data_IF_398468155457
#
_entry.id   IF_398468155457
#
_cell.length_a   1.000
_cell.length_b   1.000
_cell.length_c   1.000
_cell.angle_alpha   90.00
_cell.angle_beta   90.00
_cell.angle_gamma   90.00
#
_symmetry.space_group_name_H-M   'P 1'
#
loop_
_entity.id
_entity.type
_entity.pdbx_description
1 polymer ?
#
# COMPACT_ATOMS: atom_id res chain seq x y z
N UNK A 1 3.09 16.42 -77.91
CA UNK A 1 4.88 16.16 -78.01
C UNK A 1 5.48 15.79 -76.23
N UNK A 2 5.98 14.50 -76.66
CA UNK A 2 6.91 14.27 -75.27
C UNK A 2 6.73 14.01 -74.06
N UNK A 3 6.75 13.26 -73.40
CA UNK A 3 7.70 11.54 -73.32
C UNK A 3 7.25 10.83 -71.96
N UNK A 4 7.29 9.50 -72.30
CA UNK A 4 7.23 8.49 -71.50
C UNK A 4 8.35 8.27 -70.92
N UNK A 5 8.35 8.26 -69.84
CA UNK A 5 9.07 7.42 -68.43
C UNK A 5 8.88 5.91 -68.29
N UNK A 6 9.34 5.44 -68.89
CA UNK A 6 8.84 3.72 -68.21
C UNK A 6 10.15 3.47 -67.26
N UNK A 7 9.77 3.16 -66.33
CA UNK A 7 10.41 2.70 -64.99
C UNK A 7 10.66 1.14 -65.24
N UNK A 8 11.37 0.49 -66.02
CA UNK A 8 11.40 -0.94 -65.42
C UNK A 8 12.10 -1.26 -64.14
N UNK A 9 11.29 -1.69 -62.81
CA UNK A 9 11.95 -2.34 -61.74
C UNK A 9 12.80 -3.63 -61.90
N UNK A 10 14.28 -3.57 -61.62
CA UNK A 10 14.74 -4.90 -61.64
C UNK A 10 14.05 -6.25 -60.50
N UNK A 11 14.04 -7.28 -61.28
CA UNK A 11 13.64 -8.61 -60.89
C UNK A 11 14.58 -9.06 -60.11
N UNK A 12 13.66 -9.09 -58.58
CA UNK A 12 13.89 -10.49 -57.63
C UNK A 12 15.12 -10.81 -57.21
N UNK A 13 16.07 -10.10 -56.29
CA UNK A 13 17.06 -11.36 -55.90
C UNK A 13 16.42 -12.31 -55.08
N UNK A 14 16.81 -13.69 -55.04
CA UNK A 14 16.42 -15.18 -54.03
C UNK A 14 16.99 -14.80 -52.10
N UNK A 15 15.31 -14.59 -51.75
CA UNK A 15 15.34 -14.30 -50.42
C UNK A 15 15.55 -15.97 -49.91
N UNK A 16 17.14 -16.16 -49.69
CA UNK A 16 17.58 -17.17 -49.05
C UNK A 16 16.92 -17.38 -47.51
N UNK A 17 15.62 -18.37 -47.93
CA UNK A 17 14.95 -19.08 -46.69
C UNK A 17 15.82 -19.30 -45.96
N UNK A 18 16.44 -18.74 -44.80
CA UNK A 18 17.23 -19.01 -43.41
C UNK A 18 16.21 -19.72 -42.79
N UNK A 19 15.90 -20.88 -42.24
CA UNK A 19 14.87 -21.50 -41.42
C UNK A 19 15.73 -21.81 -40.01
N UNK A 20 15.42 -20.42 -39.62
CA UNK A 20 15.60 -20.08 -38.14
C UNK A 20 14.40 -20.96 -37.46
N UNK A 21 14.71 -22.22 -37.09
CA UNK A 21 14.05 -23.06 -36.16
C UNK A 21 13.53 -21.97 -34.95
N UNK A 22 12.30 -22.13 -34.29
CA UNK A 22 11.85 -21.49 -33.11
C UNK A 22 12.25 -21.96 -32.45
N UNK A 23 13.77 -21.40 -31.80
CA UNK A 23 14.12 -21.52 -30.51
C UNK A 23 13.10 -21.32 -29.36
N UNK A 24 11.68 -22.32 -29.12
CA UNK A 24 10.59 -21.70 -27.99
C UNK A 24 10.89 -21.53 -26.93
N UNK A 25 10.97 -20.14 -26.55
CA UNK A 25 11.16 -20.03 -25.01
C UNK A 25 10.46 -20.88 -24.04
N UNK A 26 10.70 -22.17 -23.79
CA UNK A 26 9.95 -22.96 -22.73
C UNK A 26 10.51 -22.73 -21.24
N UNK A 27 11.80 -22.29 -21.21
CA UNK A 27 12.16 -22.19 -19.89
C UNK A 27 10.99 -21.23 -18.54
N UNK A 28 10.81 -19.71 -19.59
CA UNK A 28 10.06 -18.78 -18.60
C UNK A 28 8.66 -19.21 -18.76
N UNK A 29 7.48 -20.33 -19.51
CA UNK A 29 6.36 -20.56 -18.65
C UNK A 29 6.28 -21.38 -17.53
N UNK A 30 7.43 -22.21 -17.47
CA UNK A 30 7.67 -23.20 -15.92
C UNK A 30 7.61 -22.63 -14.78
N UNK A 31 8.56 -21.27 -14.40
CA UNK A 31 8.27 -20.80 -13.40
C UNK A 31 7.41 -19.88 -12.92
N UNK A 32 6.34 -19.31 -13.76
CA UNK A 32 5.06 -18.64 -13.57
C UNK A 32 3.99 -19.71 -13.39
N UNK A 33 3.94 -21.39 -14.23
CA UNK A 33 3.07 -22.08 -13.50
C UNK A 33 3.31 -22.91 -12.54
N UNK A 34 4.58 -22.87 -11.38
CA UNK A 34 5.00 -23.57 -10.20
C UNK A 34 4.27 -22.46 -9.21
N UNK A 35 4.62 -21.38 -9.49
CA UNK A 35 4.06 -19.94 -8.62
C UNK A 35 2.77 -19.98 -7.83
N UNK A 36 1.94 -19.66 -9.52
CA UNK A 36 0.16 -19.67 -9.30
C UNK A 36 -0.02 -20.93 -8.50
N UNK A 37 0.46 -22.25 -8.54
CA UNK A 37 0.14 -22.98 -7.51
C UNK A 37 0.16 -23.32 -6.11
N UNK A 38 1.36 -22.28 -5.58
CA UNK A 38 1.52 -21.85 -4.54
C UNK A 38 0.58 -21.22 -3.49
N UNK A 39 0.45 -20.77 -4.67
CA UNK A 39 -0.36 -19.14 -3.83
C UNK A 39 -2.16 -19.65 -3.71
N UNK A 40 -2.74 -20.74 -4.13
CA UNK A 40 -3.68 -21.57 -4.24
C UNK A 40 -3.53 -22.26 -3.46
N UNK A 41 -2.47 -23.03 -3.16
CA UNK A 41 -2.28 -24.18 -1.98
C UNK A 41 -2.43 -23.18 -0.60
N UNK A 42 -1.90 -22.03 -0.59
CA UNK A 42 -2.07 -21.02 0.48
C UNK A 42 -3.72 -20.68 1.32
N UNK A 43 -4.05 -20.66 0.00
CA UNK A 43 -5.28 -19.89 0.24
C UNK A 43 -6.52 -21.49 0.45
N UNK A 44 -6.25 -22.68 0.72
CA UNK A 44 -6.69 -23.76 0.54
C UNK A 44 -6.11 -24.45 1.94
N UNK A 45 -5.15 -24.15 2.64
CA UNK A 45 -4.54 -24.46 3.08
C UNK A 45 -3.33 -23.38 4.52
N UNK A 46 -4.21 -22.44 4.81
CA UNK A 46 -3.26 -21.26 5.40
C UNK A 46 -2.40 -21.87 6.21
N UNK A 47 -0.85 -20.80 5.78
CA UNK A 47 0.14 -21.04 6.59
C UNK A 47 0.57 -20.70 7.81
N UNK A 48 1.17 -21.89 8.59
CA UNK A 48 1.38 -21.05 10.32
C UNK A 48 2.39 -20.15 10.15
N UNK A 49 2.09 -18.57 10.61
CA UNK A 49 3.08 -17.42 11.11
C UNK A 49 4.44 -18.39 11.74
N UNK A 50 5.51 -18.11 10.65
CA UNK A 50 6.64 -18.47 11.67
C UNK A 50 7.41 -17.96 12.27
N UNK A 51 8.39 -18.51 13.28
CA UNK A 51 8.78 -18.07 14.28
C UNK A 51 9.97 -16.62 13.65
N UNK A 52 10.41 -16.39 12.48
CA UNK A 52 11.26 -15.51 11.63
C UNK A 52 10.32 -14.24 10.50
N UNK A 53 9.16 -14.35 11.07
CA UNK A 53 8.32 -13.63 10.49
C UNK A 53 8.60 -12.31 10.88
N UNK A 54 8.28 -11.01 10.59
CA UNK A 54 8.89 -9.83 10.89
C UNK A 54 7.65 -9.05 12.00
N UNK A 55 8.23 -8.58 13.12
CA UNK A 55 6.78 -8.54 14.13
C UNK A 55 5.46 -8.02 14.18
N UNK A 56 5.65 -7.20 12.60
CA UNK A 56 4.21 -6.56 12.47
C UNK A 56 3.34 -7.74 11.91
N UNK A 57 3.70 -8.62 11.15
CA UNK A 57 3.05 -9.83 10.75
C UNK A 57 3.07 -11.00 12.20
N UNK A 58 3.77 -11.10 13.00
CA UNK A 58 3.23 -11.83 14.26
C UNK A 58 2.07 -10.94 14.96
N UNK A 59 2.44 -9.80 15.07
CA UNK A 59 1.22 -8.89 15.77
C UNK A 59 -0.27 -8.92 15.24
N UNK A 60 0.03 -9.66 13.59
CA UNK A 60 -1.12 -9.26 12.90
C UNK A 60 -1.65 -8.11 12.49
N UNK A 61 -0.97 -7.30 12.28
CA UNK A 61 -1.14 -5.79 11.56
C UNK A 61 -1.43 -6.32 10.02
N UNK A 62 -2.42 -5.60 9.11
CA UNK A 62 -2.24 -5.74 8.02
C UNK A 62 -1.21 -4.78 6.88
N UNK A 63 -0.73 -5.61 5.97
CA UNK A 63 0.34 -5.54 5.06
C UNK A 63 -0.84 -4.88 3.98
N UNK A 64 -0.30 -3.65 3.13
CA UNK A 64 -1.00 -2.74 2.59
C UNK A 64 -0.50 -3.63 0.82
N UNK A 65 -1.78 -4.32 -0.08
CA UNK A 65 -1.27 -4.61 -1.07
C UNK A 65 -1.02 -3.32 -2.18
N UNK A 66 -1.16 -2.34 -1.85
CA UNK A 66 -0.75 -1.27 -2.98
C UNK A 66 0.63 -1.02 -2.58
N UNK A 67 0.93 -0.29 -1.67
CA UNK A 67 2.49 0.10 -1.23
C UNK A 67 3.54 -0.89 -0.34
N UNK A 68 2.79 -1.87 0.41
CA UNK A 68 3.78 -2.92 0.80
C UNK A 68 3.67 -2.70 2.43
N UNK A 69 3.39 -1.68 2.70
CA UNK A 69 3.61 -0.84 4.33
C UNK A 69 2.47 -1.43 5.21
N UNK A 70 2.77 -1.59 6.54
CA UNK A 70 2.31 -2.19 7.59
C UNK A 70 1.18 -1.12 8.02
N UNK A 71 -0.34 -1.55 8.73
CA UNK A 71 -1.16 -0.41 9.83
C UNK A 71 -2.03 -0.30 9.01
N UNK A 72 -2.50 -0.32 7.25
CA UNK A 72 -3.72 0.27 6.70
C UNK A 72 -4.12 -0.87 5.71
N UNK A 73 -4.90 -0.90 5.09
CA UNK A 73 -5.48 -2.09 4.00
C UNK A 73 -5.36 -0.96 2.46
N UNK A 74 -5.51 -1.85 1.39
CA UNK A 74 -5.65 -1.09 -0.63
C UNK A 74 -6.47 -0.35 0.08
N UNK A 75 -7.82 -0.05 0.62
CA UNK A 75 -8.65 0.90 0.32
C UNK A 75 -8.40 2.47 0.78
N UNK A 76 -7.55 1.95 1.94
CA UNK A 76 -7.23 3.43 2.67
C UNK A 76 -5.93 3.84 3.17
N UNK A 77 -5.43 3.07 1.41
CA UNK A 77 -3.75 3.43 1.00
C UNK A 77 -3.48 4.94 0.52
N UNK A 78 -2.47 5.49 1.41
CA UNK A 78 -2.62 7.41 1.24
C UNK A 78 -1.38 7.26 0.13
N UNK A 79 -0.83 6.74 -0.73
CA UNK A 79 -0.45 6.42 -1.76
C UNK A 79 -1.30 6.14 -3.11
N UNK A 80 -2.47 4.95 -2.45
CA UNK A 80 -2.91 5.01 -3.89
C UNK A 80 -4.28 6.30 -4.11
N UNK A 81 -5.00 6.97 -2.70
CA UNK A 81 -5.76 8.15 -2.41
C UNK A 81 -4.98 9.29 -3.27
N UNK A 82 -3.48 9.49 -3.18
CA UNK A 82 -2.86 10.90 -4.03
C UNK A 82 -2.82 9.79 -5.20
N UNK A 83 -3.25 9.03 -6.07
CA UNK A 83 -2.60 8.20 -7.08
C UNK A 83 -1.67 8.12 -7.55
N UNK A 84 -0.43 8.14 -6.78
CA UNK A 84 0.46 7.88 -6.97
C UNK A 84 0.93 6.26 -7.65
N UNK A 85 1.71 5.58 -7.97
CA UNK A 85 2.48 4.38 -8.67
C UNK A 85 2.27 3.38 -7.49
N UNK A 86 1.81 1.78 -7.72
CA UNK A 86 1.95 1.23 -6.99
C UNK A 86 3.53 0.75 -6.97
N UNK A 87 3.69 0.53 -5.70
CA UNK A 87 4.98 0.43 -4.74
C UNK A 87 4.77 -1.42 -4.08
N UNK A 88 4.09 -1.54 -3.95
CA UNK A 88 3.94 -2.84 -3.47
C UNK A 88 3.98 -4.28 -4.05
N UNK A 89 4.05 -5.20 -3.98
CA UNK A 89 4.64 -6.72 -4.48
C UNK A 89 3.73 -7.06 -4.96
N UNK A 90 4.04 -7.94 -6.71
CA UNK A 90 2.69 -8.88 -7.25
C UNK A 90 2.17 -9.56 -6.45
N UNK A 91 1.08 -9.97 -6.48
CA UNK A 91 -0.14 -10.98 -5.62
C UNK A 91 0.54 -11.85 -5.77
N UNK A 92 1.46 -12.75 -6.51
CA UNK A 92 2.12 -13.50 -6.79
C UNK A 92 3.10 -14.47 -5.57
N UNK A 93 3.25 -13.08 -5.08
CA UNK A 93 4.33 -13.06 -4.04
C UNK A 93 4.04 -13.01 -2.48
N UNK A 94 2.21 -13.04 -2.09
CA UNK A 94 1.49 -13.21 -1.32
C UNK A 94 1.10 -14.11 -0.85
N UNK A 95 1.14 -14.69 0.41
CA UNK A 95 0.77 -16.11 1.12
C UNK A 95 -0.41 -15.83 1.86
N UNK A 96 -1.52 -16.25 2.11
CA UNK A 96 -2.26 -16.51 3.48
C UNK A 96 -1.91 -17.58 5.10
N UNK A 97 -1.64 -16.69 5.32
CA UNK A 97 -1.38 -17.17 6.80
C UNK A 97 -2.85 -17.65 7.75
N UNK A 98 -2.53 -18.36 9.12
CA UNK A 98 -3.27 -19.12 9.63
C UNK A 98 -4.50 -17.81 10.54
N UNK A 99 -3.98 -16.54 10.52
CA UNK A 99 -4.41 -15.38 10.90
C UNK A 99 -5.48 -14.95 9.99
N UNK A 100 -5.71 -15.70 8.95
CA UNK A 100 -6.61 -14.99 8.06
C UNK A 100 -6.08 -13.64 7.25
N UNK A 101 -4.91 -13.63 7.15
CA UNK A 101 -4.56 -12.40 6.72
C UNK A 101 -2.95 -12.68 5.61
N UNK A 102 -3.39 -12.20 4.54
CA UNK A 102 -2.00 -12.44 3.19
C UNK A 102 -1.41 -11.37 4.03
N UNK A 103 0.26 -11.94 3.62
CA UNK A 103 1.41 -11.37 3.60
C UNK A 103 1.91 -11.28 2.75
N UNK A 104 3.12 -10.46 1.93
CA UNK A 104 4.03 -10.50 1.07
C UNK A 104 5.00 -11.78 2.02
N UNK A 105 5.65 -12.52 1.16
CA UNK A 105 6.60 -13.73 1.33
C UNK A 105 7.74 -13.49 2.33
N UNK A 106 8.10 -11.51 1.65
CA UNK A 106 9.33 -10.95 2.56
C UNK A 106 9.10 -10.88 3.70
N UNK A 107 8.06 -10.35 3.91
CA UNK A 107 7.54 -10.32 4.88
C UNK A 107 7.79 -11.38 6.09
N UNK A 108 6.65 -12.45 5.44
CA UNK A 108 6.92 -13.76 6.70
C UNK A 108 8.50 -14.56 6.58
N UNK A 109 9.06 -14.38 5.54
CA UNK A 109 10.66 -14.87 5.83
C UNK A 109 11.54 -14.12 4.82
N UNK A 110 12.05 -13.04 6.04
CA UNK A 110 12.92 -11.81 5.58
C UNK A 110 14.48 -12.49 5.27
N UNK A 111 14.41 -13.66 5.55
CA UNK A 111 15.69 -14.02 5.07
C UNK A 111 16.01 -14.84 3.31
N UNK A 112 14.60 -15.03 3.09
CA UNK A 112 15.04 -15.25 1.44
C UNK A 112 15.02 -14.01 0.52
N UNK A 113 14.79 -12.98 1.14
CA UNK A 113 14.80 -11.20 1.07
C UNK A 113 16.46 -11.39 0.55
N UNK A 114 17.59 -11.48 1.30
CA UNK A 114 18.42 -11.19 1.84
C UNK A 114 19.68 -12.37 1.04
N UNK A 115 18.85 -13.52 0.63
CA UNK A 115 19.56 -14.44 0.08
C UNK A 115 19.33 -14.19 -1.75
N UNK A 116 18.48 -13.42 -2.11
CA UNK A 116 18.08 -12.96 -3.41
C UNK A 116 18.89 -11.61 -3.76
N UNK A 117 18.83 -10.84 -2.85
CA UNK A 117 19.20 -9.52 -2.87
C UNK A 117 20.82 -9.32 -2.69
N UNK A 118 21.36 -9.87 -2.89
CA UNK A 118 23.21 -10.03 -2.62
C UNK A 118 23.49 -8.70 -1.81
N UNK A 119 22.87 -8.36 -0.71
CA UNK A 119 23.57 -7.43 0.63
C UNK A 119 23.57 -5.84 -0.38
N UNK A 120 22.45 -5.90 -0.81
CA UNK A 120 21.90 -4.51 -1.53
C UNK A 120 20.46 -4.10 -0.52
N UNK A 121 20.97 -3.25 0.38
CA UNK A 121 20.30 -3.21 1.49
C UNK A 121 18.64 -2.09 1.53
N UNK A 122 18.45 -1.35 -0.01
CA UNK A 122 17.57 -0.38 0.08
C UNK A 122 15.94 -0.67 0.37
N UNK A 123 15.47 -2.10 0.28
CA UNK A 123 14.01 -2.48 0.72
C UNK A 123 13.97 -2.22 2.04
N UNK A 124 14.96 -2.94 2.33
CA UNK A 124 14.52 -3.68 4.35
C UNK A 124 14.14 -2.67 5.12
N UNK A 125 15.01 -1.22 4.68
CA UNK A 125 14.84 -0.13 5.16
C UNK A 125 13.44 0.94 5.40
N UNK A 126 12.82 0.44 4.31
CA UNK A 126 11.65 0.79 4.57
C UNK A 126 10.53 -0.02 4.62
N UNK A 127 10.71 -0.94 5.26
CA UNK A 127 9.81 -2.28 5.62
C UNK A 127 9.89 -1.84 7.01
N UNK A 128 11.28 -1.65 7.46
CA UNK A 128 11.60 -1.51 9.54
C UNK A 128 11.12 0.20 9.99
N UNK A 129 10.93 1.18 8.85
CA UNK A 129 10.71 2.15 9.28
C UNK A 129 9.65 3.14 9.80
N UNK A 130 8.41 1.46 10.45
CA UNK A 130 7.45 1.94 11.20
C UNK A 130 8.23 1.91 12.99
N UNK A 131 9.53 1.96 13.18
CA UNK A 131 9.82 2.03 14.71
C UNK A 131 10.00 3.58 15.21
N UNK A 132 9.18 4.26 14.31
CA UNK A 132 9.00 5.87 14.56
C UNK A 132 7.52 6.61 14.62
N UNK A 133 6.71 5.84 14.80
CA UNK A 133 5.74 6.56 14.25
C UNK A 133 4.90 7.07 15.55
N UNK A 134 5.42 7.09 16.49
CA UNK A 134 5.38 7.77 18.26
C UNK A 134 5.90 9.29 17.39
N UNK A 135 7.19 9.47 16.79
CA UNK A 135 7.96 10.47 16.90
C UNK A 135 7.09 11.62 15.60
N UNK A 136 6.33 10.56 14.64
CA UNK A 136 5.74 11.46 13.36
C UNK A 136 4.58 11.67 13.40
N UNK A 137 4.33 10.79 14.20
CA UNK A 137 2.95 11.18 15.05
C UNK A 137 3.06 12.62 15.44
N UNK A 138 4.11 12.76 16.74
CA UNK A 138 4.07 14.29 17.00
C UNK A 138 4.51 15.12 16.41
N UNK A 139 5.34 15.28 15.45
CA UNK A 139 5.93 15.69 14.50
C UNK A 139 4.82 16.34 13.78
N UNK A 140 3.90 15.38 13.51
CA UNK A 140 2.42 15.89 12.51
C UNK A 140 1.78 17.04 13.59
N UNK A 141 1.24 16.07 14.42
CA UNK A 141 0.51 17.19 15.70
C UNK A 141 0.77 18.27 15.83
N UNK A 142 2.42 18.59 16.14
CA UNK A 142 3.22 19.99 15.83
C UNK A 142 3.01 20.88 14.74
N UNK A 143 2.76 20.21 13.87
CA UNK A 143 2.85 20.39 12.44
C UNK A 143 1.31 21.12 11.80
N UNK A 144 0.59 20.60 12.51
CA UNK A 144 -1.04 21.11 12.35
C UNK A 144 -1.23 21.69 13.42
N UNK A 145 -0.45 21.69 14.51
CA UNK A 145 -0.41 23.01 15.43
C UNK A 145 -0.79 24.23 14.46
N UNK A 146 0.63 24.49 14.14
CA UNK A 146 1.18 26.02 13.47
C UNK A 146 0.36 25.99 12.32
N UNK A 147 0.10 25.47 11.70
CA UNK A 147 -1.01 24.93 10.09
C UNK A 147 -2.03 26.04 10.87
N UNK A 148 -2.85 25.56 11.89
CA UNK A 148 -3.86 25.87 12.69
C UNK A 148 -3.49 27.52 13.33
N UNK A 149 -2.50 27.45 13.93
CA UNK A 149 -2.40 28.91 14.10
C UNK A 149 -2.56 30.10 12.98
N UNK A 150 -1.45 29.68 12.22
CA UNK A 150 -1.29 30.25 10.88
C UNK A 150 -2.61 30.76 10.32
N UNK A 151 -3.76 29.66 10.31
CA UNK A 151 -4.92 29.70 9.23
C UNK A 151 -5.83 30.64 10.49
N UNK A 152 -5.73 30.51 11.61
CA UNK A 152 -6.73 31.64 12.89
C UNK A 152 -6.57 32.84 12.61
N UNK A 153 -4.88 33.16 12.76
CA UNK A 153 -4.22 34.79 12.64
C UNK A 153 -4.87 35.25 11.62
N UNK A 154 -5.01 34.58 10.06
CA UNK A 154 -5.57 35.10 8.80
C UNK A 154 -6.96 35.25 8.80
N UNK A 155 -7.90 34.60 9.75
CA UNK A 155 -9.23 34.54 9.56
C UNK A 155 -9.55 35.61 10.65
N UNK A 156 -8.62 35.85 11.51
CA UNK A 156 -9.48 37.15 12.64
C UNK A 156 -8.43 38.12 12.22
N UNK A 157 -8.69 38.99 11.38
CA UNK A 157 -8.01 40.48 11.08
C UNK A 157 -8.08 41.44 11.57
N UNK A 158 -9.30 41.07 12.74
CA UNK A 158 -9.72 42.49 13.60
C UNK A 158 -10.36 42.45 15.07
N UNK A 159 -10.03 41.15 15.87
CA UNK A 159 -11.02 41.26 16.94
C UNK A 159 -10.09 41.57 17.66
N UNK A 160 -8.89 42.27 17.79
CA UNK A 160 -7.76 43.19 18.81
C UNK A 160 -8.94 44.65 18.79
N UNK A 161 -10.00 44.83 18.31
CA UNK A 161 -10.41 46.39 18.61
C UNK A 161 -11.34 46.76 20.25
N UNK A 162 -11.96 45.89 20.71
CA UNK A 162 -12.31 46.18 21.84
C UNK A 162 -12.91 44.66 22.62
N UNK A 163 -11.93 44.11 23.47
CA UNK A 163 -12.23 43.60 25.12
C UNK A 163 -11.82 42.29 25.09
N UNK A 164 -11.15 41.50 24.70
CA UNK A 164 -10.65 40.44 24.98
C UNK A 164 -9.21 40.29 25.70
N UNK A 165 -9.47 39.66 27.08
CA UNK A 165 -7.57 39.85 27.75
C UNK A 165 -7.15 38.92 27.63
N UNK A 166 -5.71 38.63 27.13
CA UNK A 166 -5.06 37.95 27.07
C UNK A 166 -5.43 36.51 27.77
N UNK A 167 -5.66 36.36 29.49
CA UNK A 167 -5.83 35.13 29.26
C UNK A 167 -7.34 34.50 29.17
N UNK A 168 -8.21 35.50 28.51
CA UNK A 168 -9.29 34.71 27.65
C UNK A 168 -9.04 34.15 26.88
N UNK A 169 -8.48 34.24 25.93
CA UNK A 169 -7.51 34.05 24.61
C UNK A 169 -6.73 32.62 24.63
N UNK A 170 -6.04 32.39 25.86
CA UNK A 170 -5.21 31.76 26.22
C UNK A 170 -6.29 30.38 26.78
N UNK A 171 -7.55 30.61 27.54
CA UNK A 171 -8.64 29.84 27.88
C UNK A 171 -9.19 29.27 26.52
N UNK A 172 -9.78 30.12 25.87
CA UNK A 172 -10.44 29.99 24.52
C UNK A 172 -9.53 28.64 23.95
N UNK A 173 -8.17 29.21 23.67
CA UNK A 173 -7.31 28.17 22.58
C UNK A 173 -6.94 26.48 23.75
N UNK A 174 -7.21 26.56 24.65
CA UNK A 174 -6.82 25.47 25.91
C UNK A 174 -8.23 24.69 25.18
N UNK A 175 -9.42 25.37 25.51
CA UNK A 175 -10.83 24.87 25.04
C UNK A 175 -10.96 24.08 23.90
N UNK A 176 -10.49 25.19 22.85
CA UNK A 176 -10.61 24.43 21.50
C UNK A 176 -9.58 23.21 21.23
N UNK A 177 -8.82 23.07 21.70
CA UNK A 177 -7.91 22.32 21.79
C UNK A 177 -7.39 21.09 22.86
N UNK A 178 -8.40 21.08 23.58
CA UNK A 178 -8.74 20.00 24.32
C UNK A 178 -10.12 19.84 23.43
N UNK A 179 -11.33 20.02 23.42
CA UNK A 179 -11.97 19.99 22.30
C UNK A 179 -11.76 18.84 20.91
N UNK A 180 -10.94 19.52 20.20
CA UNK A 180 -10.71 18.72 19.44
C UNK A 180 -9.63 17.32 19.65
N UNK A 181 -8.89 17.79 20.54
CA UNK A 181 -8.49 16.22 21.18
C UNK A 181 -9.10 15.21 21.47
N UNK A 182 -10.42 15.45 22.06
CA UNK A 182 -11.68 15.03 22.57
C UNK A 182 -12.21 14.22 21.38
N UNK A 183 -12.51 14.88 20.31
CA UNK A 183 -13.12 14.62 18.66
C UNK A 183 -12.27 13.55 18.21
N UNK A 184 -10.91 13.65 18.26
CA UNK A 184 -9.87 12.95 17.62
C UNK A 184 -9.71 11.23 18.37
N UNK A 185 -10.02 11.66 19.85
CA UNK A 185 -9.92 10.20 20.75
C UNK A 185 -11.21 9.59 20.35
N UNK A 186 -12.31 10.28 20.64
CA UNK A 186 -13.32 9.54 20.17
C UNK A 186 -13.37 8.90 18.82
N UNK A 187 -13.01 9.63 17.60
CA UNK A 187 -12.85 8.80 16.34
C UNK A 187 -12.19 7.78 15.98
N UNK A 188 -10.73 7.69 16.84
CA UNK A 188 -10.24 6.48 17.31
C UNK A 188 -10.84 5.65 17.75
N UNK A 189 -11.38 6.05 18.90
CA UNK A 189 -12.24 4.77 19.71
C UNK A 189 -13.62 4.19 18.86
N UNK A 190 -14.19 4.81 18.11
CA UNK A 190 -15.30 4.14 17.26
C UNK A 190 -14.48 3.28 16.42
N UNK A 191 -13.38 3.79 15.29
CA UNK A 191 -12.65 2.98 14.32
C UNK A 191 -12.20 1.52 15.05
N UNK A 192 -11.56 1.99 16.23
CA UNK A 192 -11.04 0.35 17.48
C UNK A 192 -12.20 -0.02 17.43
N UNK A 193 -13.87 0.20 17.82
CA UNK A 193 -15.17 -0.74 17.95
C UNK A 193 -15.49 -1.44 17.05
N UNK A 194 -15.40 -0.56 15.45
CA UNK A 194 -15.59 -1.22 14.61
C UNK A 194 -14.72 -2.70 13.61
N UNK A 195 -13.74 -2.43 14.17
CA UNK A 195 -12.44 -3.38 14.42
C UNK A 195 -12.96 -4.78 15.13
N UNK A 196 -13.47 -4.78 16.23
CA UNK A 196 -13.60 -5.71 17.20
C UNK A 196 -14.62 -6.28 17.12
N UNK A 197 -15.79 -5.57 16.56
CA UNK A 197 -17.32 -6.82 16.42
C UNK A 197 -17.48 -6.71 14.93
N UNK A 198 -17.11 -7.74 14.30
CA UNK A 198 -17.12 -7.86 12.50
C UNK A 198 -18.60 -8.14 12.58
N UNK A 199 -19.94 -7.93 13.15
CA UNK A 199 -20.22 -9.63 13.20
C UNK A 199 -21.76 -8.81 12.46
N UNK A 200 -21.76 -8.17 11.67
CA UNK A 200 -23.06 -8.06 10.41
C UNK A 200 -23.11 -7.91 9.49
N UNK A 201 -21.91 -8.97 8.90
CA UNK A 201 -21.49 -8.79 7.35
C UNK A 201 -21.65 -9.65 6.55
N UNK A 202 -22.38 -10.73 6.39
CA UNK A 202 -22.92 -12.21 5.77
C UNK A 202 -24.08 -13.08 6.10
N UNK A 203 -25.09 -11.56 5.62
CA UNK A 203 -26.28 -12.30 4.89
C UNK A 203 -25.69 -13.28 3.71
N UNK A 204 -26.23 -14.49 4.29
CA UNK A 204 -25.98 -15.56 3.32
C UNK A 204 -27.02 -15.40 1.79
N UNK A 205 -26.94 -14.90 0.72
CA UNK A 205 -27.71 -15.42 -0.44
C UNK A 205 -27.94 -16.97 -0.40
N UNK A 206 -28.57 -17.48 0.28
CA UNK A 206 -29.28 -19.05 -0.01
C UNK A 206 -30.30 -18.66 -1.50
N UNK A 207 -29.37 -19.18 -2.45
CA UNK A 207 -29.15 -19.41 -3.95
C UNK A 207 -30.39 -21.02 -4.11
N UNK A 208 -31.80 -21.15 -4.17
CA UNK A 208 -32.54 -21.86 -3.97
C UNK A 208 -32.40 -22.64 -5.61
N UNK A 209 -31.94 -23.55 -5.72
CA UNK A 209 -32.68 -24.96 -6.34
C UNK A 209 -33.67 -25.01 -6.39
N UNK A 210 -34.03 -24.76 -7.32
CA UNK A 210 -35.21 -25.47 -8.99
C UNK A 210 -34.66 -25.80 -9.93
#
# INVERSE_FOLDING_TARGET
MSRGHEYKHPLTQAASIVHLHPIVSTAKNSAYKTRHVTTQMSERSPSPIPHKALPQVKAGLPECFYCGLFGHWFKACPDRLAFLSKTGVPREHWQLLKNGKFYNITAIRPSILEAKLGSSQPLLTQLTSAASIDDEIEAHLEASKEAFHKAFEAFVPDVTSEGMTAESFSQYEAEVFAAYKAAAAQAANKHLASIQNPKDGVVGEEDGLD
#
